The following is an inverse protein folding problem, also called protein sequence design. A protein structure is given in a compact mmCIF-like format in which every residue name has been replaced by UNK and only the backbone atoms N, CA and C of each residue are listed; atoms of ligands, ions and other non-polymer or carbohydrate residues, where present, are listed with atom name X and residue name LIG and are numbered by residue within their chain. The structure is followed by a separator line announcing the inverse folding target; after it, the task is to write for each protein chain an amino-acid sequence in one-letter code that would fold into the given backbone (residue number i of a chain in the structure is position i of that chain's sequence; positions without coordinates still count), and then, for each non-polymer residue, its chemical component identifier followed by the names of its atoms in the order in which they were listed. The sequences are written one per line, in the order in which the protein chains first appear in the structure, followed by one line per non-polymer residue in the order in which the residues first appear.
data_IF_068021099610
#
_entry.id   IF_068021099610
#
_cell.length_a   1.000
_cell.length_b   1.000
_cell.length_c   1.000
_cell.angle_alpha   90.00
_cell.angle_beta   90.00
_cell.angle_gamma   90.00
#
_symmetry.space_group_name_H-M   'P 1'
#
loop_
_entity.id
_entity.type
_entity.pdbx_description
1 polymer ?
#
# COMPACT_ATOMS: atom_id res chain seq x y z
N UNK A 1 17.48 -9.10 4.88
CA UNK A 1 18.99 -8.45 5.67
C UNK A 1 19.90 -8.54 4.31
N UNK A 2 20.44 -7.65 3.98
CA UNK A 2 22.30 -8.05 3.15
C UNK A 2 21.56 -8.47 1.95
N UNK A 3 20.24 -7.71 1.18
CA UNK A 3 19.56 -8.04 0.10
C UNK A 3 19.04 -9.37 -0.18
N UNK A 4 18.67 -10.32 1.10
CA UNK A 4 18.07 -11.63 1.09
C UNK A 4 16.57 -11.57 1.98
N UNK A 5 15.91 -11.96 1.60
CA UNK A 5 14.91 -12.13 2.17
C UNK A 5 14.87 -13.27 3.53
N UNK A 6 14.37 -12.07 4.76
CA UNK A 6 14.38 -13.23 5.69
C UNK A 6 12.86 -13.51 6.75
N UNK A 7 12.33 -14.11 7.56
CA UNK A 7 11.60 -14.29 8.39
C UNK A 7 10.82 -12.58 9.38
N UNK A 8 10.10 -12.36 9.49
CA UNK A 8 9.67 -11.23 10.45
C UNK A 8 8.56 -11.14 11.34
N UNK A 9 8.57 -10.84 12.06
CA UNK A 9 7.00 -10.28 13.24
C UNK A 9 6.26 -9.14 11.96
N UNK A 10 4.91 -9.64 12.80
CA UNK A 10 4.06 -9.01 11.77
C UNK A 10 4.13 -7.56 12.23
N UNK A 11 4.53 -7.18 13.61
CA UNK A 11 5.07 -5.76 13.83
C UNK A 11 5.99 -5.30 13.00
N UNK A 12 7.51 -6.21 13.11
CA UNK A 12 8.81 -5.71 12.57
C UNK A 12 8.43 -4.87 10.88
N UNK A 13 7.42 -5.73 10.30
CA UNK A 13 7.18 -5.92 8.98
C UNK A 13 6.38 -4.87 8.40
N UNK A 14 5.07 -4.36 9.45
CA UNK A 14 4.48 -3.38 9.25
C UNK A 14 4.67 -2.53 9.16
N UNK A 15 5.82 -1.75 10.63
CA UNK A 15 6.14 -0.87 10.84
C UNK A 15 7.14 -0.16 9.98
N UNK A 16 8.26 -0.99 9.01
CA UNK A 16 8.97 -0.42 8.33
C UNK A 16 7.95 -0.16 7.00
N UNK A 17 6.95 -1.29 6.79
CA UNK A 17 6.20 -0.67 5.40
C UNK A 17 5.53 0.97 5.91
N UNK A 18 4.98 1.39 7.04
CA UNK A 18 4.21 2.45 7.27
C UNK A 18 5.39 3.70 7.14
N UNK A 19 6.94 3.35 7.75
CA UNK A 19 7.55 4.55 8.17
C UNK A 19 8.26 4.59 6.26
N UNK A 20 7.95 3.93 5.54
CA UNK A 20 8.66 3.96 3.99
C UNK A 20 7.61 4.65 3.26
N UNK A 21 6.40 4.00 3.81
CA UNK A 21 5.31 4.73 2.91
C UNK A 21 5.24 6.29 3.00
N UNK A 22 4.84 6.86 4.71
CA UNK A 22 5.17 8.06 5.04
C UNK A 22 6.52 8.43 4.54
N UNK A 23 7.53 8.37 4.54
CA UNK A 23 9.01 8.86 4.33
C UNK A 23 8.84 9.26 2.85
N UNK A 24 8.35 7.99 1.91
CA UNK A 24 8.05 8.73 0.45
C UNK A 24 7.02 9.64 0.21
N UNK A 25 5.82 9.56 0.77
CA UNK A 25 4.93 10.49 0.71
C UNK A 25 4.82 11.75 1.22
N UNK A 26 5.46 11.67 2.29
CA UNK A 26 6.36 13.43 2.93
C UNK A 26 7.37 13.58 1.66
N UNK A 27 7.93 13.35 0.66
CA UNK A 27 9.24 13.48 0.55
C UNK A 27 8.98 14.13 -1.16
N UNK A 28 8.44 13.01 -1.84
CA UNK A 28 7.73 12.82 -3.45
C UNK A 28 5.83 13.35 -3.03
N UNK A 29 5.20 13.41 -2.35
CA UNK A 29 3.89 14.14 -2.03
C UNK A 29 2.69 12.30 -2.37
N UNK A 30 1.79 12.40 -1.96
CA UNK A 30 1.53 11.13 -1.76
C UNK A 30 1.19 10.39 -3.00
N UNK A 31 1.01 11.38 -3.77
CA UNK A 31 0.67 10.78 -5.90
C UNK A 31 2.20 9.81 -5.98
N UNK A 32 2.83 9.46 -5.13
CA UNK A 32 4.52 8.93 -5.41
C UNK A 32 3.79 7.39 -5.22
N UNK A 33 3.02 7.09 -4.55
CA UNK A 33 2.15 5.97 -3.79
C UNK A 33 1.19 5.41 -5.05
N UNK A 34 1.10 4.30 -4.86
CA UNK A 34 0.05 3.35 -6.08
C UNK A 34 -0.32 2.28 -5.20
N UNK A 35 -1.57 1.69 -5.44
CA UNK A 35 -2.23 0.47 -4.85
C UNK A 35 -2.81 -0.18 -5.91
N UNK A 36 -2.34 -1.45 -5.92
CA UNK A 36 -3.49 -2.27 -6.48
C UNK A 36 -4.04 -3.62 -5.94
N UNK A 37 -5.69 -3.38 -6.20
CA UNK A 37 -6.61 -4.57 -6.06
C UNK A 37 -6.56 -5.53 -6.35
N UNK A 38 -7.40 -6.70 -6.62
CA UNK A 38 -7.50 -7.94 -6.91
C UNK A 38 -9.22 -8.11 -6.81
N UNK A 39 -9.44 -8.91 -7.86
CA UNK A 39 -10.64 -9.42 -8.29
C UNK A 39 -10.86 -11.24 -7.25
N UNK A 40 -10.07 -11.51 -7.19
CA UNK A 40 -9.81 -12.46 -5.96
C UNK A 40 -10.08 -12.05 -4.53
N UNK A 41 -10.22 -10.86 -4.38
CA UNK A 41 -10.82 -10.29 -2.64
C UNK A 41 -12.00 -9.78 -2.99
N UNK A 42 -12.07 -9.67 -1.58
CA UNK A 42 -13.85 -9.30 -1.63
C UNK A 42 -14.29 -8.15 -2.00
N UNK A 43 -15.33 -7.30 -1.93
CA UNK A 43 -15.92 -6.19 -2.30
C UNK A 43 -15.47 -5.45 -0.81
N UNK A 44 -15.67 -5.68 0.20
CA UNK A 44 -14.74 -5.58 2.04
C UNK A 44 -13.26 -5.26 0.99
N UNK A 45 -12.46 -5.94 1.09
CA UNK A 45 -11.02 -6.06 1.25
C UNK A 45 -10.45 -4.86 0.51
N UNK A 46 -11.19 -4.91 -1.21
CA UNK A 46 -11.09 -3.77 -2.26
C UNK A 46 -11.62 -2.22 -1.38
N UNK A 47 -12.46 -2.23 -0.79
CA UNK A 47 -13.11 -0.97 -0.42
C UNK A 47 -12.25 -0.15 0.67
N UNK A 48 -11.62 -1.19 1.54
CA UNK A 48 -10.36 -0.90 2.55
C UNK A 48 -9.15 -0.55 1.63
N UNK A 49 -8.71 -0.59 0.86
CA UNK A 49 -7.36 -0.80 -0.25
C UNK A 49 -7.70 0.97 -0.68
N UNK A 50 -9.25 1.36 -1.37
CA UNK A 50 -9.61 2.27 -2.01
C UNK A 50 -9.57 3.37 -0.77
N UNK A 51 -9.97 3.20 0.78
CA UNK A 51 -9.93 3.48 1.83
C UNK A 51 -9.05 4.33 2.19
N UNK A 52 -7.98 3.23 2.75
CA UNK A 52 -6.70 3.26 2.47
C UNK A 52 -5.67 4.35 1.66
N UNK A 53 -5.69 4.36 0.15
CA UNK A 53 -5.12 5.05 -0.64
C UNK A 53 -5.83 6.38 -0.58
N UNK A 54 -7.55 6.50 -1.11
CA UNK A 54 -8.01 7.66 -0.92
C UNK A 54 -8.12 8.82 0.43
N UNK A 55 -8.37 7.96 1.30
CA UNK A 55 -8.91 8.92 2.64
C UNK A 55 -7.54 8.68 3.26
N UNK A 56 -6.75 8.01 3.57
CA UNK A 56 -5.44 8.09 4.46
C UNK A 56 -4.70 9.02 3.92
N UNK A 57 -3.59 7.76 3.05
CA UNK A 57 -3.08 8.80 2.07
C UNK A 57 -2.98 9.91 1.14
N UNK A 58 -4.15 9.63 0.55
CA UNK A 58 -5.09 11.33 -0.10
C UNK A 58 -4.48 10.98 -1.99
N UNK A 59 -3.62 9.83 -2.57
CA UNK A 59 -3.57 9.93 -3.65
C UNK A 59 -4.59 9.13 -4.46
N UNK A 60 -5.27 9.05 -5.60
CA UNK A 60 -5.82 8.64 -6.51
C UNK A 60 -5.85 7.61 -7.44
N UNK A 61 -4.61 7.38 -7.25
CA UNK A 61 -3.14 5.76 -7.67
C UNK A 61 -3.58 4.71 -7.05
N UNK A 62 -5.02 3.86 -7.88
CA UNK A 62 -5.51 3.09 -7.62
C UNK A 62 -6.14 2.14 -8.79
N UNK A 63 -5.78 1.08 -8.93
CA UNK A 63 -5.75 0.00 -10.24
C UNK A 63 -6.78 -1.22 -9.20
N UNK A 64 -6.97 -2.17 -10.33
CA UNK A 64 -8.02 -3.27 -9.92
C UNK A 64 -7.74 -4.08 -11.35
N UNK A 65 -7.60 -5.16 -11.02
CA UNK A 65 -7.00 -6.55 -11.93
C UNK A 65 -8.02 -6.43 -13.32
N UNK A 66 -9.27 -5.98 -13.06
CA UNK A 66 -10.88 -6.03 -14.14
C UNK A 66 -10.40 -5.11 -15.23
N UNK A 67 -9.14 -4.42 -15.04
CA UNK A 67 -9.06 -2.99 -16.11
C UNK A 67 -7.61 -3.64 -17.02
N UNK A 68 -7.04 -4.74 -16.47
CA UNK A 68 -6.09 -5.53 -17.57
C UNK A 68 -7.24 -6.68 -18.46
#
# INVERSE_FOLDING_TARGET
RDGQFVPASWDEALDLVADKFVEIAQKHGPDALAFLSSAKCTNEENYLVQKLGRGLIGTNNIDHCARL
#
